data_IF_879821947702
#
_entry.id   IF_879821947702
#
_cell.length_a   1.000
_cell.length_b   1.000
_cell.length_c   1.000
_cell.angle_alpha   90.00
_cell.angle_beta   90.00
_cell.angle_gamma   90.00
#
_symmetry.space_group_name_H-M   'P 1'
#
loop_
_entity.id
_entity.type
_entity.pdbx_description
1 polymer ?
#
# COMPACT_ATOMS: atom_id res chain seq x y z
N UNK A 1 -9.34 -8.58 -1.98
CA UNK A 1 -8.23 -7.79 -2.40
C UNK A 1 -8.62 -6.02 -2.36
N UNK A 2 -9.84 -5.78 -2.03
CA UNK A 2 -9.74 -4.52 -1.28
C UNK A 2 -9.36 -4.14 -0.10
N UNK A 3 -9.58 -4.74 0.68
CA UNK A 3 -8.79 -5.07 1.76
C UNK A 3 -7.57 -4.41 2.42
N UNK A 4 -6.88 -5.15 1.05
CA UNK A 4 -5.28 -5.33 0.97
C UNK A 4 -4.77 -3.72 -0.18
N UNK A 5 -6.08 -3.21 -0.54
CA UNK A 5 -5.27 -2.60 -1.17
C UNK A 5 -5.80 -1.12 -0.47
N UNK A 6 -6.65 -1.28 1.30
CA UNK A 6 -7.14 -0.32 1.64
C UNK A 6 -5.83 -0.28 2.35
N UNK A 7 -5.40 -1.48 3.14
CA UNK A 7 -4.18 -1.23 4.34
C UNK A 7 -3.12 -0.53 3.40
N UNK A 8 -2.99 -0.58 2.36
CA UNK A 8 -1.81 -0.37 1.51
C UNK A 8 -1.49 1.11 0.96
N UNK A 9 -2.90 1.59 1.08
CA UNK A 9 -3.01 3.48 0.48
C UNK A 9 -3.37 3.80 2.04
N UNK A 10 -4.00 3.10 3.18
CA UNK A 10 -4.33 3.86 4.50
C UNK A 10 -2.70 4.06 5.28
N UNK A 11 -2.02 3.02 5.11
CA UNK A 11 -1.13 2.93 5.87
C UNK A 11 -0.05 3.78 6.13
N UNK A 12 0.40 4.73 6.70
CA UNK A 12 0.84 5.90 6.93
C UNK A 12 2.00 5.95 7.74
N UNK A 13 3.13 6.68 7.72
CA UNK A 13 3.85 6.75 8.61
C UNK A 13 4.74 8.27 8.39
N UNK A 14 4.30 9.84 9.43
CA UNK A 14 4.43 11.08 9.19
C UNK A 14 4.39 11.68 7.66
N UNK A 15 3.05 11.07 7.05
CA UNK A 15 2.53 11.78 5.59
C UNK A 15 3.31 10.83 4.38
N UNK A 16 4.19 9.77 4.62
CA UNK A 16 4.78 9.15 3.90
C UNK A 16 3.97 7.45 3.67
N UNK A 17 3.59 7.48 2.64
CA UNK A 17 2.77 6.23 2.29
C UNK A 17 3.29 4.89 2.08
N UNK A 18 4.10 4.41 3.37
CA UNK A 18 5.54 3.62 3.56
C UNK A 18 5.09 1.77 3.05
N UNK A 19 3.86 1.54 2.90
CA UNK A 19 3.44 0.55 2.11
C UNK A 19 2.76 0.51 0.39
N UNK A 20 2.44 1.49 -0.02
CA UNK A 20 2.47 1.84 -1.43
C UNK A 20 3.47 2.18 -2.31
N UNK A 21 4.18 1.00 -2.23
CA UNK A 21 5.23 1.19 -3.18
C UNK A 21 5.12 -0.12 -4.87
N UNK A 22 4.38 0.72 -4.84
CA UNK A 22 3.59 -0.43 -6.24
C UNK A 22 3.99 -0.37 -7.83
N UNK A 23 5.24 1.15 -7.89
CA UNK A 23 6.05 1.45 -9.25
C UNK A 23 7.34 1.48 -8.99
N UNK A 24 7.63 1.66 -7.83
CA UNK A 24 9.17 1.66 -7.80
C UNK A 24 9.92 0.27 -7.29
N UNK A 25 11.04 -0.36 -7.65
CA UNK A 25 12.19 -1.07 -7.07
C UNK A 25 12.56 -0.83 -5.56
N UNK A 26 12.70 -1.48 -4.42
CA UNK A 26 12.39 -1.68 -2.95
C UNK A 26 13.09 -0.50 -2.96
N UNK A 27 12.58 0.27 -1.84
CA UNK A 27 12.30 1.30 -1.00
C UNK A 27 12.91 1.16 0.38
N UNK A 28 14.51 1.72 0.12
CA UNK A 28 15.36 2.12 1.77
C UNK A 28 14.49 3.83 2.41
N UNK A 29 14.54 3.14 3.62
CA UNK A 29 14.59 4.96 4.39
C UNK A 29 15.80 5.12 5.51
N UNK A 30 16.77 5.60 5.24
CA UNK A 30 17.51 5.37 6.46
C UNK A 30 17.65 6.95 7.03
N UNK A 31 17.37 6.29 8.52
CA UNK A 31 17.13 7.00 9.85
C UNK A 31 19.14 7.44 10.18
N UNK A 32 19.00 8.30 10.25
CA UNK A 32 20.86 8.49 11.06
C UNK A 32 20.53 8.95 12.51
N UNK A 33 21.02 7.94 12.81
CA UNK A 33 20.64 7.58 14.41
C UNK A 33 22.24 7.93 15.59
N UNK A 34 23.27 7.95 14.88
CA UNK A 34 24.27 8.50 15.36
C UNK A 34 25.11 9.73 14.85
N UNK A 35 26.41 10.07 15.74
CA UNK A 35 27.19 11.02 15.21
C UNK A 35 28.06 11.13 13.68
N UNK A 36 28.29 9.65 13.91
CA UNK A 36 29.45 9.32 12.56
C UNK A 36 28.49 8.88 11.32
N UNK A 37 29.04 9.18 10.12
CA UNK A 37 28.52 8.45 8.82
C UNK A 37 28.64 7.29 8.87
N UNK A 38 27.19 6.83 8.54
CA UNK A 38 26.53 5.09 8.42
C UNK A 38 26.23 4.49 10.14
N UNK A 39 25.93 5.49 11.01
CA UNK A 39 25.15 4.90 11.90
C UNK A 39 24.43 5.50 11.86
N UNK A 40 23.40 4.57 11.20
CA UNK A 40 22.37 4.66 10.29
C UNK A 40 20.79 3.30 10.77
N UNK A 41 19.91 3.34 11.27
CA UNK A 41 18.71 2.85 10.51
C UNK A 41 17.76 2.52 9.58
N UNK A 42 18.32 1.83 8.92
CA UNK A 42 17.83 1.29 7.24
C UNK A 42 16.65 0.58 7.34
N UNK A 43 15.05 1.30 7.07
CA UNK A 43 13.89 0.53 7.24
C UNK A 43 13.97 0.05 5.37
N UNK A 44 14.41 -0.79 4.98
CA UNK A 44 13.83 -1.25 3.40
C UNK A 44 12.43 -2.20 3.72
N UNK A 45 11.83 -1.27 2.68
CA UNK A 45 10.66 -1.96 1.99
C UNK A 45 10.26 -2.34 0.95
N UNK A 46 10.25 -3.60 0.60
CA UNK A 46 9.99 -4.47 -0.60
C UNK A 46 8.83 -4.12 -1.43
N UNK A 47 9.10 -3.89 -2.37
CA UNK A 47 8.09 -4.08 -3.86
C UNK A 47 6.41 -4.66 -2.98
N UNK A 48 5.68 -3.33 -3.38
CA UNK A 48 3.91 -4.07 -3.36
C UNK A 48 3.77 -4.61 -4.63
N UNK A 49 4.53 -4.55 -5.62
CA UNK A 49 3.80 -5.07 -6.74
C UNK A 49 3.33 -6.52 -7.59
N UNK A 50 2.10 -7.33 -6.23
CA UNK A 50 2.28 -8.36 -6.09
C UNK A 50 0.99 -8.64 -5.01
N UNK A 51 1.06 -8.18 -4.27
CA UNK A 51 0.28 -7.63 -2.77
C UNK A 51 -1.24 -7.75 -3.36
N UNK A 52 -1.51 -6.70 -3.95
CA UNK A 52 -2.70 -6.65 -4.65
C UNK A 52 -3.02 -7.35 -6.11
N UNK A 53 -3.44 -8.37 -5.82
CA UNK A 53 -3.62 -9.74 -7.47
C UNK A 53 -4.58 -9.11 -8.18
N UNK A 54 -5.06 -7.79 -8.41
CA UNK A 54 -6.21 -7.35 -8.93
C UNK A 54 -5.95 -6.81 -10.47
N UNK A 55 -4.23 -6.72 -10.81
CA UNK A 55 -3.73 -6.79 -12.09
C UNK A 55 -2.02 -6.94 -11.83
N UNK A 56 -1.41 -8.46 -12.32
CA UNK A 56 -0.13 -7.96 -12.27
C UNK A 56 -0.21 -8.17 -13.70
N UNK A 57 -0.43 -6.88 -14.34
CA UNK A 57 -0.34 -7.08 -15.94
C UNK A 57 1.28 -7.43 -16.43
N UNK A 58 1.67 -8.08 -17.54
CA UNK A 58 3.25 -8.13 -17.39
C UNK A 58 4.10 -7.34 -17.72
N UNK A 59 3.58 -6.05 -17.06
CA UNK A 59 4.61 -4.56 -17.05
C UNK A 59 4.94 -4.27 -15.45
N UNK A 60 4.05 -5.27 -14.58
CA UNK A 60 3.80 -5.41 -13.35
C UNK A 60 3.10 -3.70 -12.65
N UNK A 61 2.36 -3.19 -13.64
CA UNK A 61 1.59 -2.36 -13.09
C UNK A 61 0.34 -2.73 -12.69
N UNK A 62 -0.76 -1.90 -11.88
CA UNK A 62 -1.91 -2.67 -10.80
C UNK A 62 -2.77 -1.24 -11.03
N UNK A 63 -3.78 -1.01 -11.87
CA UNK A 63 -4.75 -0.47 -11.58
C UNK A 63 -5.74 -0.10 -10.94
N UNK A 64 -6.22 0.93 -10.71
CA UNK A 64 -7.42 1.41 -9.75
C UNK A 64 -8.72 0.82 -9.75
N UNK A 65 -8.67 -0.13 -11.30
CA UNK A 65 -9.96 0.00 -11.26
C UNK A 65 -10.05 -1.71 -11.26
N UNK A 66 -10.91 -1.97 -10.17
CA UNK A 66 -10.94 -3.38 -9.62
C UNK A 66 -12.29 -4.08 -10.20
N UNK A 67 -11.51 -5.13 -10.85
CA UNK A 67 -12.42 -6.41 -11.05
C UNK A 67 -13.41 -6.08 -12.18
N UNK A 68 -13.43 -5.03 -13.25
CA UNK A 68 -14.01 -4.74 -14.48
C UNK A 68 -13.95 -6.05 -15.29
N UNK A 69 -14.64 -7.01 -15.27
CA UNK A 69 -15.20 -7.98 -15.80
C UNK A 69 -16.07 -8.17 -16.70
N UNK A 70 -16.12 -8.62 -17.87
CA UNK A 70 -16.88 -8.91 -19.12
C UNK A 70 -17.32 -10.43 -19.82
N UNK A 71 -18.53 -10.41 -19.89
CA UNK A 71 -18.77 -12.05 -20.19
C UNK A 71 -19.07 -11.99 -21.75
N UNK A 72 -18.29 -12.50 -22.60
CA UNK A 72 -18.91 -13.31 -23.73
C UNK A 72 -19.69 -14.31 -24.44
N UNK A 73 -20.28 -15.10 -23.15
CA UNK A 73 -20.99 -16.42 -23.14
C UNK A 73 -22.46 -15.55 -22.92
N UNK A 74 -22.69 -14.54 -22.25
CA UNK A 74 -23.89 -13.87 -21.74
C UNK A 74 -24.42 -13.23 -23.10
N UNK A 75 -23.30 -12.83 -23.78
CA UNK A 75 -23.64 -11.83 -24.71
C UNK A 75 -23.84 -12.44 -26.49
N UNK A 76 -23.48 -13.75 -26.08
CA UNK A 76 -23.39 -15.24 -27.25
C UNK A 76 -24.93 -15.48 -27.26
N UNK A 77 -25.41 -16.05 -25.80
CA UNK A 77 -26.69 -16.15 -25.60
C UNK A 77 -27.66 -15.43 -25.59
N UNK A 78 -27.37 -13.90 -25.37
CA UNK A 78 -28.51 -13.19 -25.81
C UNK A 78 -29.01 -12.96 -27.01
N UNK A 79 -27.57 -12.67 -27.58
CA UNK A 79 -28.22 -12.67 -29.31
C UNK A 79 -28.58 -14.55 -29.68
N UNK A 80 -27.92 -15.31 -29.64
CA UNK A 80 -29.14 -16.42 -30.31
C UNK A 80 -30.66 -16.47 -29.64
N UNK A 81 -30.87 -15.86 -28.39
CA UNK A 81 -32.27 -15.69 -27.92
C UNK A 81 -32.70 -14.75 -28.84
N UNK A 82 -32.49 -13.51 -28.95
CA UNK A 82 -32.95 -12.30 -29.86
C UNK A 82 -32.98 -12.72 -31.14
N UNK A 83 -32.36 -13.56 -31.87
CA UNK A 83 -32.58 -14.01 -33.25
C UNK A 83 -33.45 -15.42 -33.26
N UNK A 84 -33.73 -16.40 -32.20
CA UNK A 84 -34.67 -17.28 -32.32
C UNK A 84 -36.20 -16.56 -31.89
N UNK A 85 -35.93 -15.74 -31.02
CA UNK A 85 -37.39 -14.43 -31.20
C UNK A 85 -37.83 -14.05 -32.23
N UNK A 86 -36.97 -13.40 -33.41
CA UNK A 86 -37.23 -12.99 -34.89
C UNK A 86 -37.68 -14.33 -35.51
N UNK A 87 -36.94 -15.08 -35.74
CA UNK A 87 -37.36 -16.27 -36.55
C UNK A 87 -38.47 -16.44 -36.06
N UNK A 88 -39.23 -17.00 -34.96
CA UNK A 88 -40.45 -17.25 -34.26
C UNK A 88 -41.82 -16.27 -34.65
N UNK A 89 -41.40 -15.11 -34.60
CA UNK A 89 -42.27 -14.02 -35.39
C UNK A 89 -42.17 -14.16 -36.57
N UNK A 90 -41.20 -14.35 -37.03
CA UNK A 90 -41.72 -14.97 -38.52
C UNK A 90 -42.10 -16.02 -39.23
N UNK A 91 -41.96 -17.15 -38.13
CA UNK A 91 -42.69 -18.33 -38.54
C UNK A 91 -44.16 -17.86 -38.11
N UNK A 92 -44.66 -17.57 -37.46
CA UNK A 92 -45.70 -17.30 -37.31
C UNK A 92 -46.64 -16.58 -38.15
N UNK A 93 -45.44 -15.30 -38.61
CA UNK A 93 -46.61 -14.25 -39.61
C UNK A 93 -46.75 -15.12 -40.90
N UNK A 94 -45.15 -16.00 -41.41
CA UNK A 94 -45.51 -16.87 -42.54
C UNK A 94 -46.71 -17.88 -42.41
N UNK A 95 -46.95 -18.59 -40.96
CA UNK A 95 -48.15 -19.48 -40.71
C UNK A 95 -49.31 -19.13 -40.91
N UNK A 96 -49.43 -17.84 -40.69
CA UNK A 96 -51.01 -17.10 -40.29
C UNK A 96 -51.50 -16.65 -41.87
N UNK A 97 -50.01 -16.77 -42.48
CA UNK A 97 -50.82 -16.41 -44.26
C UNK A 97 -50.84 -17.47 -44.90
N UNK A 98 -50.17 -18.94 -44.36
CA UNK A 98 -50.48 -20.24 -44.76
C UNK A 98 -51.90 -20.62 -44.48
N UNK A 99 -52.47 -20.51 -43.21
CA UNK A 99 -53.30 -20.99 -42.86
C UNK A 99 -54.59 -20.11 -43.50
N UNK A 100 -54.32 -19.33 -43.64
CA UNK A 100 -55.45 -17.94 -44.64
C UNK A 100 -55.95 -18.68 -45.69
N UNK A 101 -54.90 -19.77 -46.19
CA UNK A 101 -54.94 -19.89 -47.89
C UNK A 101 -54.11 -21.25 -47.32
N UNK A 102 -54.77 -22.59 -47.49
CA UNK A 102 -54.13 -23.64 -47.46
C UNK A 102 -53.72 -25.08 -48.64
N UNK A 103 -54.35 -23.85 -49.70
CA UNK A 103 -53.97 -24.75 -50.89
C UNK A 103 -52.90 -24.21 -51.87
N UNK A 104 -52.20 -22.82 -51.38
CA UNK A 104 -51.15 -22.62 -52.38
C UNK A 104 -50.07 -22.72 -51.45
N UNK A 105 -49.29 -23.90 -52.28
CA UNK A 105 -47.79 -24.66 -52.24
C UNK A 105 -46.76 -23.43 -51.44
N UNK A 106 -46.90 -22.55 -52.23
CA UNK A 106 -45.92 -20.89 -52.09
C UNK A 106 -45.82 -20.16 -50.73
N UNK A 107 -46.92 -20.48 -50.23
CA UNK A 107 -47.49 -20.08 -48.59
C UNK A 107 -46.91 -20.91 -47.47
N UNK A 108 -47.34 -22.48 -48.42
CA UNK A 108 -47.08 -23.53 -47.54
C UNK A 108 -45.19 -24.13 -47.57
N UNK A 109 -44.66 -23.52 -48.55
CA UNK A 109 -43.00 -23.53 -48.74
C UNK A 109 -42.64 -22.11 -48.17
N UNK A 110 -43.15 -21.18 -47.73
CA UNK A 110 -42.46 -20.16 -46.74
C UNK A 110 -42.47 -20.10 -45.18
N UNK A 111 -43.92 -20.86 -45.40
CA UNK A 111 -43.83 -21.35 -43.57
C UNK A 111 -42.66 -22.48 -43.33
N UNK A 112 -42.50 -23.48 -44.25
CA UNK A 112 -41.41 -24.16 -44.02
C UNK A 112 -40.36 -23.66 -43.96
N UNK A 113 -40.07 -22.73 -44.68
CA UNK A 113 -38.58 -22.23 -44.78
C UNK A 113 -38.41 -21.69 -43.58
N UNK A 114 -39.45 -20.54 -43.14
CA UNK A 114 -39.12 -19.64 -41.89
C UNK A 114 -39.12 -20.85 -40.82
N UNK A 115 -39.60 -22.30 -40.56
CA UNK A 115 -39.50 -23.13 -39.21
C UNK A 115 -38.13 -23.90 -39.87
N UNK A 116 -37.62 -24.23 -40.45
CA UNK A 116 -36.18 -24.45 -40.58
C UNK A 116 -35.49 -23.69 -40.35
N UNK A 117 -35.50 -22.08 -40.41
CA UNK A 117 -34.65 -21.26 -39.89
C UNK A 117 -34.77 -21.13 -38.62
N UNK A 118 -35.74 -20.58 -37.90
CA UNK A 118 -36.11 -21.26 -36.37
C UNK A 118 -35.81 -22.02 -35.58
N UNK A 119 -35.61 -23.81 -36.62
CA UNK A 119 -34.82 -24.95 -35.62
C UNK A 119 -33.84 -24.41 -35.71
N UNK A 120 -33.10 -24.08 -36.47
CA UNK A 120 -31.45 -23.90 -36.51
C UNK A 120 -31.41 -22.91 -35.67
N UNK A 121 -31.42 -21.75 -35.58
CA UNK A 121 -31.77 -21.01 -34.65
C UNK A 121 -31.76 -21.77 -32.61
N UNK A 122 -32.68 -22.35 -32.49
CA UNK A 122 -33.29 -23.48 -31.55
C UNK A 122 -31.87 -24.07 -30.97
N UNK A 123 -31.51 -24.81 -32.37
CA UNK A 123 -30.28 -25.39 -31.97
C UNK A 123 -29.27 -24.82 -31.50
N UNK A 124 -28.54 -23.75 -32.00
CA UNK A 124 -27.85 -22.65 -31.85
C UNK A 124 -27.94 -21.95 -30.34
N UNK A 125 -28.79 -22.02 -29.64
CA UNK A 125 -29.26 -21.21 -28.79
C UNK A 125 -29.09 -22.70 -27.49
N UNK A 126 -29.34 -23.61 -27.86
CA UNK A 126 -29.24 -25.06 -27.01
C UNK A 126 -27.91 -25.65 -27.20
N UNK A 127 -26.96 -24.85 -28.06
CA UNK A 127 -25.58 -25.13 -28.04
C UNK A 127 -24.93 -24.13 -26.84
N UNK A 128 -24.90 -23.12 -27.33
CA UNK A 128 -24.58 -21.58 -26.36
C UNK A 128 -25.03 -21.99 -25.24
N UNK A 129 -25.84 -22.68 -24.73
CA UNK A 129 -26.44 -22.97 -23.07
C UNK A 129 -25.48 -23.91 -22.68
N UNK A 130 -25.41 -25.24 -23.63
CA UNK A 130 -24.47 -26.25 -22.90
C UNK A 130 -23.09 -26.03 -22.88
N UNK A 131 -22.66 -25.12 -24.15
CA UNK A 131 -21.24 -24.73 -23.76
C UNK A 131 -21.00 -23.72 -22.48
N UNK A 132 -21.89 -23.16 -22.34
CA UNK A 132 -21.78 -22.06 -21.09
C UNK A 132 -22.24 -23.12 -19.30
N UNK A 133 -22.00 -24.23 -19.77
CA UNK A 133 -22.51 -25.32 -18.70
C UNK A 133 -20.86 -25.87 -18.19
N UNK A 134 -20.14 -25.71 -18.54
CA UNK A 134 -18.91 -26.30 -18.81
C UNK A 134 -18.49 -25.98 -16.89
N UNK A 135 -17.45 -27.00 -16.14
CA UNK A 135 -17.48 -26.86 -15.02
C UNK A 135 -16.78 -25.84 -14.35
N UNK A 136 -16.94 -24.72 -14.07
CA UNK A 136 -16.84 -23.80 -13.27
C UNK A 136 -17.39 -22.45 -13.30
N UNK A 137 -18.45 -22.51 -14.19
CA UNK A 137 -18.80 -21.21 -15.27
C UNK A 137 -20.27 -20.48 -14.41
N UNK A 138 -20.62 -22.17 -13.61
CA UNK A 138 -22.20 -21.45 -12.91
C UNK A 138 -22.15 -22.27 -11.39
N UNK A 139 -22.86 -21.42 -10.55
CA UNK A 139 -23.42 -21.40 -8.94
C UNK A 139 -24.39 -21.50 -8.79
N UNK A 140 -25.22 -22.69 -8.39
CA UNK A 140 -26.67 -23.12 -8.22
C UNK A 140 -27.36 -22.90 -9.44
N UNK A 141 -26.87 -23.65 -10.71
CA UNK A 141 -27.65 -23.50 -11.93
C UNK A 141 -27.55 -21.80 -12.66
N UNK A 142 -27.36 -21.10 -11.53
CA UNK A 142 -27.28 -19.44 -12.56
C UNK A 142 -25.88 -19.29 -12.94
N UNK A 143 -25.83 -19.04 -14.56
CA UNK A 143 -24.60 -18.16 -14.47
C UNK A 143 -24.29 -17.13 -13.59
N UNK A 144 -22.77 -17.20 -13.50
CA UNK A 144 -22.00 -16.41 -12.94
C UNK A 144 -21.64 -15.39 -12.93
N UNK A 145 -21.23 -13.99 -12.01
CA UNK A 145 -21.43 -12.82 -12.71
C UNK A 145 -20.18 -12.13 -12.35
N UNK A 146 -18.56 -12.72 -12.85
CA UNK A 146 -17.75 -12.89 -12.81
C UNK A 146 -16.51 -13.04 -14.30
N UNK A 147 -15.72 -12.31 -15.10
CA UNK A 147 -15.49 -13.67 -16.50
C UNK A 147 -14.04 -12.20 -16.98
N UNK A 148 -13.21 -12.89 -16.77
CA UNK A 148 -11.79 -12.69 -17.82
C UNK A 148 -10.97 -11.33 -17.68
N UNK A 149 -11.11 -10.88 -16.94
CA UNK A 149 -9.54 -10.06 -16.35
C UNK A 149 -9.84 -9.41 -14.93
N UNK A 150 -8.97 -10.72 -13.97
CA UNK A 150 -8.91 -10.25 -12.30
C UNK A 150 -9.05 -11.58 -12.01
N UNK A 151 -9.78 -11.35 -10.40
CA UNK A 151 -9.38 -12.64 -9.38
C UNK A 151 -11.03 -13.48 -9.49
N UNK A 152 -10.90 -14.51 -9.69
CA UNK A 152 -12.33 -15.71 -8.68
C UNK A 152 -11.77 -16.18 -7.65
N UNK A 153 -13.10 -16.05 -6.72
CA UNK A 153 -12.97 -16.34 -5.51
C UNK A 153 -13.15 -18.25 -5.47
N UNK A 154 -12.91 -19.20 -6.73
CA UNK A 154 -13.33 -20.15 -6.77
C UNK A 154 -12.00 -20.56 -7.81
N UNK A 155 -11.08 -20.07 -8.48
CA UNK A 155 -10.48 -20.26 -9.62
C UNK A 155 -8.94 -19.82 -9.77
N UNK A 156 -9.10 -18.88 -8.63
CA UNK A 156 -7.79 -18.14 -8.56
C UNK A 156 -7.53 -16.81 -9.89
N UNK A 157 -6.83 -16.79 -10.04
CA UNK A 157 -6.32 -15.80 -11.30
C UNK A 157 -6.99 -16.72 -12.90
N UNK A 158 -7.62 -15.43 -13.31
CA UNK A 158 -8.16 -16.16 -14.87
C UNK A 158 -7.49 -14.93 -15.74
N UNK A 159 -7.31 -15.72 -16.64
CA UNK A 159 -6.14 -15.24 -18.12
C UNK A 159 -7.10 -14.15 -18.78
N UNK A 160 -6.70 -13.68 -19.88
CA UNK A 160 -7.41 -12.76 -20.48
C UNK A 160 -8.23 -13.90 -21.66
N UNK A 161 -8.09 -15.02 -21.85
CA UNK A 161 -8.83 -15.65 -22.98
C UNK A 161 -9.91 -16.39 -22.34
N UNK A 162 -9.46 -16.21 -20.91
CA UNK A 162 -11.29 -16.64 -19.76
C UNK A 162 -10.65 -17.96 -19.24
N UNK A 163 -9.30 -18.67 -19.63
CA UNK A 163 -9.08 -19.47 -18.62
C UNK A 163 -8.76 -19.52 -17.25
N UNK A 164 -8.88 -20.60 -16.67
CA UNK A 164 -8.26 -20.72 -14.92
C UNK A 164 -6.72 -21.07 -15.14
N UNK A 165 -6.21 -19.57 -14.61
CA UNK A 165 -4.66 -19.80 -15.01
C UNK A 165 -3.99 -19.52 -13.21
N UNK A 166 -3.91 -19.97 -12.54
CA UNK A 166 -3.19 -20.19 -10.99
C UNK A 166 -3.31 -20.96 -9.93
N UNK A 167 -2.83 -20.58 -8.93
CA UNK A 167 -2.99 -21.14 -7.42
C UNK A 167 -4.43 -20.89 -6.94
N UNK A 168 -5.38 -21.81 -5.88
CA UNK A 168 -6.78 -21.72 -5.28
C UNK A 168 -6.56 -20.39 -4.79
N UNK A 169 -7.45 -19.43 -4.95
CA UNK A 169 -7.71 -18.59 -4.57
C UNK A 169 -7.09 -17.83 -3.22
N UNK A 170 -7.33 -18.91 -1.94
CA UNK A 170 -7.13 -18.77 -0.86
C UNK A 170 -6.05 -19.16 -0.57
N UNK A 171 -4.62 -19.72 -1.19
CA UNK A 171 -3.20 -19.68 -1.58
C UNK A 171 -2.77 -18.10 -1.58
N UNK A 172 -3.66 -17.02 -2.50
CA UNK A 172 -3.17 -16.49 -3.03
C UNK A 172 -3.68 -15.09 -2.31
N UNK A 173 -4.23 -15.79 -1.21
CA UNK A 173 -4.57 -14.67 -0.45
C UNK A 173 -3.67 -14.84 1.03
N UNK A 174 -3.56 -15.91 0.80
CA UNK A 174 -2.45 -16.88 2.00
C UNK A 174 -0.93 -15.96 1.65
N UNK A 175 -0.31 -15.87 0.37
CA UNK A 175 0.55 -15.11 0.18
C UNK A 175 0.68 -13.99 -0.09
N UNK A 176 -0.65 -13.21 -0.59
CA UNK A 176 -0.80 -11.70 0.00
C UNK A 176 -0.60 -11.12 1.64
N UNK A 177 -0.83 -11.68 2.21
CA UNK A 177 -1.29 -11.36 3.76
C UNK A 177 0.22 -11.94 4.39
N UNK A 178 1.05 -12.72 3.77
CA UNK A 178 2.08 -13.45 4.21
C UNK A 178 3.41 -11.77 3.82
N UNK A 179 3.10 -11.32 3.02
CA UNK A 179 3.76 -10.18 2.69
C UNK A 179 3.57 -9.03 3.10
N UNK A 180 2.32 -8.45 3.62
CA UNK A 180 1.95 -7.69 4.44
C UNK A 180 2.64 -7.97 5.82
N UNK A 181 2.23 -8.76 6.43
CA UNK A 181 2.93 -9.30 7.67
C UNK A 181 4.25 -9.42 8.13
N UNK A 182 5.40 -9.86 6.69
CA UNK A 182 6.67 -9.79 6.65
C UNK A 182 6.75 -8.42 7.03
N UNK A 183 6.35 -7.44 6.49
CA UNK A 183 6.89 -6.04 6.19
C UNK A 183 6.63 -5.14 7.71
N UNK A 184 5.21 -5.69 8.26
CA UNK A 184 4.40 -5.19 9.31
C UNK A 184 5.63 -5.69 10.01
N UNK A 185 6.67 -6.83 10.10
CA UNK A 185 7.45 -7.60 11.04
C UNK A 185 8.71 -6.19 10.88
N UNK A 186 9.10 -6.21 9.91
CA UNK A 186 10.47 -5.53 9.82
C UNK A 186 9.96 -4.08 10.21
N UNK A 187 8.69 -3.78 10.16
CA UNK A 187 8.12 -2.46 10.68
C UNK A 187 8.57 -2.66 12.22
N UNK A 188 7.84 -3.14 13.12
CA UNK A 188 8.29 -3.75 14.70
C UNK A 188 9.14 -3.73 14.51
N UNK A 189 10.11 -4.79 14.38
CA UNK A 189 11.68 -5.25 14.32
C UNK A 189 12.28 -3.18 14.41
N UNK A 190 12.33 -2.29 13.77
CA UNK A 190 12.25 -1.54 13.75
C UNK A 190 12.46 -0.51 14.53
N UNK A 191 11.16 -0.12 14.88
CA UNK A 191 10.45 0.87 16.32
C UNK A 191 11.17 0.14 17.64
N UNK A 192 11.29 -1.40 17.83
CA UNK A 192 12.45 -2.06 18.84
C UNK A 192 14.03 -1.10 18.42
N UNK A 193 14.56 -1.55 17.32
CA UNK A 193 15.61 -0.89 17.10
C UNK A 193 16.14 0.35 17.62
N UNK A 194 14.54 1.46 17.57
CA UNK A 194 15.15 3.03 17.62
C UNK A 194 14.69 3.03 18.95
N UNK A 195 13.74 2.34 19.81
CA UNK A 195 13.43 2.59 21.27
C UNK A 195 14.99 2.02 21.73
N UNK A 196 15.47 0.94 21.80
CA UNK A 196 16.82 0.74 22.25
C UNK A 196 18.29 1.76 22.15
N UNK A 197 18.11 2.55 20.50
CA UNK A 197 18.58 3.56 20.01
C UNK A 197 18.74 4.94 21.23
N UNK A 198 16.71 5.05 21.57
CA UNK A 198 17.19 6.44 22.10
C UNK A 198 17.72 6.27 23.43
N UNK A 199 17.02 5.03 24.17
CA UNK A 199 17.55 4.71 24.84
C UNK A 199 19.09 4.97 25.68
N UNK A 200 19.92 4.55 24.62
CA UNK A 200 21.45 4.85 24.97
C UNK A 200 21.99 5.94 24.30
N UNK A 201 21.09 6.95 23.19
CA UNK A 201 21.79 8.39 23.10
C UNK A 201 21.42 9.20 24.22
N UNK A 202 20.04 8.61 25.23
CA UNK A 202 19.75 9.35 26.56
C UNK A 202 20.60 9.04 27.25
N UNK A 203 21.08 7.88 27.43
CA UNK A 203 22.38 7.93 28.33
C UNK A 203 23.38 8.56 28.29
N UNK A 204 24.16 8.37 26.97
CA UNK A 204 24.93 9.21 26.39
C UNK A 204 24.76 10.83 26.40
N UNK A 205 24.03 11.18 26.33
CA UNK A 205 23.46 12.79 26.56
C UNK A 205 23.77 12.96 28.10
N UNK A 206 23.11 12.11 28.82
CA UNK A 206 22.96 12.69 30.20
C UNK A 206 24.59 12.58 30.91
N UNK A 207 25.40 11.61 30.35
CA UNK A 207 26.79 11.14 30.27
C UNK A 207 27.86 12.61 29.94
N UNK A 208 27.36 12.86 28.62
CA UNK A 208 27.99 13.85 28.25
C UNK A 208 28.09 15.14 29.02
N UNK A 209 26.39 15.06 29.29
CA UNK A 209 26.07 16.52 30.15
C UNK A 209 26.83 17.04 31.13
N UNK A 210 26.69 15.53 32.24
CA UNK A 210 27.58 15.45 33.57
C UNK A 210 29.33 15.90 33.36
N UNK A 211 29.98 15.29 32.20
CA UNK A 211 31.12 14.87 32.37
C UNK A 211 31.29 16.97 31.31
N UNK A 212 30.32 17.37 30.75
CA UNK A 212 30.86 18.97 30.09
C UNK A 212 30.43 19.92 31.97
N UNK A 213 29.15 19.51 32.44
CA UNK A 213 29.31 20.11 33.99
C UNK A 213 30.77 20.06 34.76
N UNK A 214 30.83 18.71 34.61
CA UNK A 214 32.23 18.41 36.03
C UNK A 214 33.41 19.34 35.15
N UNK A 215 33.15 19.67 33.74
CA UNK A 215 34.43 20.55 33.46
C UNK A 215 34.38 21.77 33.57
N UNK A 216 32.98 22.66 33.33
CA UNK A 216 32.54 24.23 32.94
C UNK A 216 32.60 24.50 34.12
N UNK A 217 31.34 24.06 35.44
CA UNK A 217 30.98 24.16 36.77
C UNK A 217 31.98 24.07 37.28
N UNK A 218 32.75 23.28 37.66
CA UNK A 218 34.02 22.80 38.95
C UNK A 218 34.96 24.08 38.37
N UNK A 219 35.44 24.45 37.06
CA UNK A 219 36.34 24.93 36.55
C UNK A 219 35.81 26.54 37.06
N UNK A 220 34.27 26.85 36.68
CA UNK A 220 33.85 28.00 37.39
C UNK A 220 33.76 28.37 38.35
N UNK A 221 33.85 27.36 39.86
CA UNK A 221 34.07 27.12 41.18
C UNK A 221 35.59 27.94 41.65
N UNK A 222 36.41 27.33 40.82
CA UNK A 222 38.14 28.13 41.15
C UNK A 222 37.93 28.81 40.57
N UNK A 223 37.21 29.11 39.37
CA UNK A 223 37.47 30.67 38.81
C UNK A 223 36.98 31.51 39.55
N UNK A 224 35.90 31.72 39.67
CA UNK A 224 34.95 32.85 40.51
C UNK A 224 35.93 32.73 42.38
N UNK A 225 36.43 31.79 42.77
CA UNK A 225 37.09 31.66 43.77
C UNK A 225 38.51 32.76 43.41
N UNK A 226 39.04 32.66 42.48
CA UNK A 226 40.48 33.33 42.13
C UNK A 226 40.13 34.62 41.74
N UNK A 227 39.30 34.95 41.06
CA UNK A 227 38.71 36.36 41.01
C UNK A 227 38.72 37.11 42.10
N UNK A 228 37.56 36.05 42.85
CA UNK A 228 36.92 36.92 44.62
C UNK A 228 38.41 37.44 45.26
N UNK A 229 39.24 36.16 45.69
CA UNK A 229 40.46 36.50 46.23
C UNK A 229 41.45 37.76 45.35
N UNK A 230 41.18 37.71 44.18
CA UNK A 230 42.19 38.59 43.07
C UNK A 230 41.55 40.42 43.72
N UNK A 231 39.95 40.08 43.82
CA UNK A 231 39.11 41.36 43.57
C UNK A 231 39.58 41.83 45.89
N UNK A 232 39.11 40.59 46.63
CA UNK A 232 39.83 40.95 47.91
C UNK A 232 41.59 41.36 48.07
N UNK A 233 42.47 41.02 47.20
CA UNK A 233 44.14 41.10 47.02
C UNK A 233 44.17 42.38 46.60
N UNK A 234 43.41 43.18 45.60
CA UNK A 234 42.85 45.00 45.22
C UNK A 234 42.69 45.64 46.26
N UNK A 235 41.69 45.32 46.76
CA UNK A 235 40.65 46.00 47.69
C UNK A 235 41.81 46.14 49.08
N UNK A 236 42.23 45.11 49.47
CA UNK A 236 43.55 45.20 50.65
C UNK A 236 45.07 45.27 50.15
N UNK A 237 45.31 45.09 48.89
CA UNK A 237 46.58 46.55 48.31
C UNK A 237 46.42 47.75 48.32
N UNK A 238 45.03 48.19 48.19
CA UNK A 238 44.86 49.66 47.55
C UNK A 238 44.82 50.63 49.28
N UNK A 239 44.20 49.48 50.40
CA UNK A 239 44.33 50.12 51.80
C UNK A 239 45.36 50.16 52.55
N UNK A 240 46.41 48.82 52.09
CA UNK A 240 47.51 48.92 52.93
C UNK A 240 48.27 49.67 52.48
N UNK A 241 48.54 50.00 50.99
CA UNK A 241 49.34 51.02 50.74
C UNK A 241 48.84 52.39 51.30
N UNK A 242 47.29 53.08 51.43
CA UNK A 242 47.24 54.06 51.93
C UNK A 242 47.11 54.63 53.19
N UNK A 243 47.27 52.88 54.00
CA UNK A 243 47.82 52.95 55.63
C UNK A 243 49.19 52.93 55.39
N UNK A 244 50.23 52.47 54.66
CA UNK A 244 51.72 52.52 54.61
C UNK A 244 52.30 53.78 54.28
N UNK A 245 51.41 54.76 53.33
CA UNK A 245 51.39 55.79 52.92
C UNK A 245 51.45 56.82 54.19
N UNK A 246 50.55 56.51 54.99
CA UNK A 246 50.73 57.45 56.37
C UNK A 246 51.31 57.05 57.52
N UNK A 247 51.91 56.10 57.15
CA UNK A 247 52.93 55.84 58.22
C UNK A 247 54.35 56.64 58.30
N UNK A 248 54.58 56.93 57.35
CA UNK A 248 55.97 58.04 57.19
C UNK A 248 55.75 59.81 57.55
N UNK A 249 54.11 60.02 57.23
CA UNK A 249 53.68 61.08 57.65
C UNK A 249 53.33 61.19 59.35
N UNK A 250 53.24 60.35 59.89
CA UNK A 250 53.31 60.24 61.56
C UNK A 250 54.07 60.38 61.80
N UNK A 251 55.51 59.39 61.43
CA UNK A 251 56.86 59.85 62.01
C UNK A 251 57.93 61.27 61.68
N UNK A 252 57.08 61.56 61.08
CA UNK A 252 57.65 63.26 60.65
C UNK A 252 56.63 63.80 61.28
N UNK A 253 55.48 64.02 61.85
CA UNK A 253 55.02 64.74 62.98
C UNK A 253 55.59 64.55 63.99
N UNK A 254 56.07 63.78 64.45
CA UNK A 254 57.06 63.58 65.67
C UNK A 254 58.27 63.62 65.77
N UNK A 255 58.74 64.59 64.97
CA UNK A 255 60.28 65.00 64.40
C UNK A 255 60.30 66.97 64.45
N UNK A 256 59.27 67.41 64.84
CA UNK A 256 58.84 68.76 64.34
C UNK A 256 58.37 69.14 65.90
#
# INVERSE_FOLDING_TARGET
MEEINRVTKQTDFNGIKVLDNRTATDSSYDFQVGSKDNEQISIAIGKSSGWNLAAAKTDGTSSDTVNTYKFTTTDAIKTAQTDVTAKNTAYLAAKAISDADPADATKATATTTAKSALDTSNGTLATSVKTATTAGEAVNGNARTVAAEGFDVLKGQVAADGTAAGTTPLADIDKALKAVDTQRSVLGASQNRFESTITNLNNTVNNLTSARSRIQDADYSTEVSNMSRAQILQQAGTSVLAQANQVPQTVLSLLR
#
